data_IF_017866045403
#
_entry.id   IF_017866045403
#
_cell.length_a   1.000
_cell.length_b   1.000
_cell.length_c   1.000
_cell.angle_alpha   90.00
_cell.angle_beta   90.00
_cell.angle_gamma   90.00
#
_symmetry.space_group_name_H-M   'P 1'
#
loop_
_entity.id
_entity.type
_entity.pdbx_description
1 polymer ?
#
# COMPACT_ATOMS: atom_id res chain seq x y z
N UNK A 1 16.98 21.02 9.99
CA UNK A 1 16.83 20.95 9.15
C UNK A 1 16.44 20.74 8.93
N UNK A 2 16.86 20.96 9.06
CA UNK A 2 16.84 20.02 8.59
C UNK A 2 16.70 19.84 8.92
N UNK A 3 16.35 20.13 8.22
CA UNK A 3 16.04 19.70 7.90
C UNK A 3 15.56 19.17 7.47
N UNK A 4 15.83 19.03 7.38
CA UNK A 4 15.48 18.53 6.89
C UNK A 4 14.80 18.68 7.01
N UNK A 5 14.63 18.54 6.66
CA UNK A 5 14.88 18.26 5.80
C UNK A 5 14.13 18.44 5.83
N UNK A 6 14.22 18.13 5.30
CA UNK A 6 14.12 17.85 4.48
C UNK A 6 13.07 17.52 4.67
N UNK A 7 13.59 17.24 4.31
CA UNK A 7 12.74 17.27 3.74
C UNK A 7 12.35 16.95 3.34
N UNK A 8 12.11 17.35 3.19
CA UNK A 8 11.29 17.27 2.20
C UNK A 8 11.10 17.75 1.91
N UNK A 9 11.36 17.76 1.65
CA UNK A 9 10.87 18.22 0.83
C UNK A 9 10.83 17.74 0.46
N UNK A 10 11.24 17.18 0.11
CA UNK A 10 10.73 16.73 -0.79
C UNK A 10 9.70 16.10 -1.04
N UNK A 11 9.44 16.81 -0.98
CA UNK A 11 8.54 15.62 -1.03
C UNK A 11 7.82 15.87 -2.03
N UNK A 12 7.98 15.70 -1.98
CA UNK A 12 7.29 15.91 -2.67
C UNK A 12 6.81 15.12 -3.48
N UNK A 13 6.97 14.61 -5.08
CA UNK A 13 6.41 13.49 -4.92
C UNK A 13 6.48 12.64 -4.14
N UNK A 14 6.38 11.28 -4.25
CA UNK A 14 6.11 10.18 -3.12
C UNK A 14 7.36 10.03 -2.45
N UNK A 15 7.56 9.76 -1.25
CA UNK A 15 8.88 9.61 -0.61
C UNK A 15 9.23 7.99 -0.62
N UNK A 16 8.63 7.15 -0.99
CA UNK A 16 9.01 5.77 -1.76
C UNK A 16 8.97 5.22 -3.01
N UNK A 17 9.35 3.94 -3.20
CA UNK A 17 9.29 3.23 -5.28
C UNK A 17 8.46 2.42 -4.94
N UNK A 18 8.02 1.85 -6.10
CA UNK A 18 6.98 0.86 -6.27
C UNK A 18 7.80 -0.42 -5.28
N UNK A 19 9.19 -0.22 -5.18
CA UNK A 19 10.01 -1.82 -5.20
C UNK A 19 9.20 -1.53 -3.37
N UNK A 20 9.64 -0.07 -2.75
CA UNK A 20 9.38 -0.28 -1.12
C UNK A 20 7.40 -1.53 -1.21
N UNK A 21 6.88 -0.57 -1.82
CA UNK A 21 5.10 -1.24 -1.76
C UNK A 21 5.26 -2.62 -1.77
N UNK A 22 5.73 -3.21 -2.90
CA UNK A 22 6.38 -4.37 -3.15
C UNK A 22 7.16 -5.51 -2.20
N UNK A 23 7.88 -4.82 -1.59
CA UNK A 23 8.18 -5.30 -0.38
C UNK A 23 7.65 -5.57 0.87
N UNK A 24 6.75 -4.74 1.01
CA UNK A 24 5.35 -4.87 1.91
C UNK A 24 4.47 -5.90 1.90
N UNK A 25 4.55 -5.91 0.22
CA UNK A 25 3.50 -6.41 0.26
C UNK A 25 3.98 -8.42 0.06
N UNK A 26 4.96 -8.34 -0.14
CA UNK A 26 5.62 -9.70 0.10
C UNK A 26 5.55 -10.47 1.29
N UNK A 27 5.82 -9.06 2.33
CA UNK A 27 6.13 -9.38 3.96
C UNK A 27 4.75 -9.90 4.40
N UNK A 28 3.43 -9.07 3.74
CA UNK A 28 2.14 -9.50 3.99
C UNK A 28 1.75 -10.77 3.96
N UNK A 29 2.23 -11.09 2.56
CA UNK A 29 1.74 -12.59 1.57
C UNK A 29 2.60 -13.96 2.79
N UNK A 30 3.78 -13.20 3.18
CA UNK A 30 4.33 -14.13 3.76
C UNK A 30 4.15 -14.68 5.35
N UNK A 31 3.65 -13.49 5.96
CA UNK A 31 3.39 -13.51 7.51
C UNK A 31 2.49 -14.51 7.07
N UNK A 32 1.10 -14.52 6.11
CA UNK A 32 -0.19 -14.77 6.13
C UNK A 32 0.07 -16.69 5.28
N UNK A 33 1.35 -16.55 4.77
CA UNK A 33 1.58 -18.21 4.75
C UNK A 33 1.83 -18.97 5.98
N UNK A 34 2.62 -18.01 6.40
CA UNK A 34 3.77 -18.61 8.17
C UNK A 34 2.67 -18.70 9.11
N UNK A 35 1.47 -18.13 9.23
CA UNK A 35 0.61 -18.02 10.21
C UNK A 35 -0.88 -18.66 9.80
N UNK A 36 -1.06 -19.09 8.50
CA UNK A 36 -1.81 -20.04 8.00
C UNK A 36 -3.55 -19.14 8.13
N UNK A 37 -3.31 -18.13 8.12
CA UNK A 37 -4.78 -17.21 7.62
C UNK A 37 -5.80 -17.71 6.98
N UNK A 38 -7.00 -18.09 7.47
CA UNK A 38 -7.87 -18.03 6.53
C UNK A 38 -8.26 -17.06 5.16
N UNK A 39 -8.44 -17.28 4.28
CA UNK A 39 -7.52 -16.10 3.38
C UNK A 39 -8.80 -15.22 2.90
N UNK A 40 -10.32 -15.57 4.06
CA UNK A 40 -11.93 -14.78 3.83
C UNK A 40 -11.10 -13.65 5.26
N UNK A 41 -11.06 -14.31 5.79
CA UNK A 41 -10.30 -13.42 7.67
C UNK A 41 -9.46 -12.77 7.34
N UNK A 42 -8.36 -12.95 6.11
CA UNK A 42 -7.08 -12.03 5.66
C UNK A 42 -8.12 -11.18 4.63
N UNK A 43 -8.56 -11.38 4.01
CA UNK A 43 -8.84 -9.86 2.94
C UNK A 43 -10.01 -9.18 3.93
N UNK A 44 -10.83 -9.93 5.08
CA UNK A 44 -11.22 -8.50 5.80
C UNK A 44 -10.45 -8.23 6.36
N UNK A 45 -8.80 -8.27 6.86
CA UNK A 45 -8.18 -7.93 7.65
C UNK A 45 -7.62 -6.52 7.23
N UNK A 46 -7.56 -6.96 5.75
CA UNK A 46 -6.61 -6.22 4.83
C UNK A 46 -7.42 -4.48 4.72
N UNK A 47 -8.56 -4.80 4.73
CA UNK A 47 -9.35 -3.94 4.86
C UNK A 47 -9.81 -2.99 5.71
N UNK A 48 -9.98 -3.90 6.79
CA UNK A 48 -10.04 -3.85 8.22
C UNK A 48 -8.74 -2.31 8.53
N UNK A 49 -7.69 -3.26 8.51
CA UNK A 49 -6.45 -2.44 8.43
C UNK A 49 -6.11 -0.87 7.31
N UNK A 50 -6.68 -1.36 6.67
CA UNK A 50 -6.72 0.15 5.32
C UNK A 50 -7.49 1.21 6.03
N UNK A 51 -8.91 0.75 6.47
CA UNK A 51 -9.79 1.64 7.10
C UNK A 51 -9.56 2.45 8.06
N UNK A 52 -8.57 1.24 9.14
CA UNK A 52 -8.49 2.01 10.41
C UNK A 52 -7.01 3.12 10.54
N UNK A 53 -5.86 2.89 9.22
CA UNK A 53 -5.08 3.68 8.98
C UNK A 53 -5.37 5.10 8.11
N UNK A 54 -6.62 5.07 7.39
CA UNK A 54 -7.24 6.04 6.30
C UNK A 54 -7.70 6.78 7.90
N UNK A 55 -8.65 6.02 8.59
CA UNK A 55 -8.67 7.16 10.14
C UNK A 55 -8.32 7.56 10.65
N UNK A 56 -6.97 6.57 11.12
CA UNK A 56 -6.15 7.67 12.19
C UNK A 56 -5.34 8.60 11.18
N UNK A 57 -4.84 8.24 10.06
CA UNK A 57 -3.91 9.63 9.34
C UNK A 57 -4.99 10.42 8.75
N UNK A 58 -5.96 10.29 8.55
CA UNK A 58 -7.05 11.51 7.74
C UNK A 58 -6.69 11.22 6.27
N UNK A 59 -6.62 10.45 5.60
CA UNK A 59 -6.13 10.12 4.45
C UNK A 59 -7.44 10.52 3.63
N UNK A 60 -7.58 11.28 2.84
CA UNK A 60 -8.61 11.43 1.75
C UNK A 60 -8.98 10.23 1.18
N UNK A 61 -10.47 10.04 0.82
CA UNK A 61 -11.31 9.16 0.19
C UNK A 61 -10.53 9.30 -1.27
N UNK A 62 -10.71 10.45 -2.04
CA UNK A 62 -9.91 10.31 -3.35
C UNK A 62 -8.25 10.04 -3.36
N UNK A 63 -7.38 10.14 -2.07
CA UNK A 63 -6.36 9.54 -2.38
C UNK A 63 -5.90 7.94 -2.43
N UNK A 64 -7.00 7.33 -1.89
CA UNK A 64 -7.18 6.22 -1.40
C UNK A 64 -7.84 5.25 -3.10
N UNK A 65 -8.61 5.79 -3.48
CA UNK A 65 -9.71 5.67 -4.44
C UNK A 65 -8.01 5.82 -5.53
N UNK A 66 -7.04 6.70 -5.95
CA UNK A 66 -6.29 6.78 -6.70
C UNK A 66 -5.54 5.78 -6.76
N UNK A 67 -4.92 5.68 -5.61
CA UNK A 67 -3.74 4.46 -5.08
C UNK A 67 -4.68 3.15 -5.76
N UNK A 68 -5.76 2.81 -5.23
CA UNK A 68 -6.55 1.67 -6.09
C UNK A 68 -6.45 1.09 -7.60
N UNK A 69 -7.11 2.29 -7.82
CA UNK A 69 -6.84 2.36 -9.20
C UNK A 69 -5.81 2.34 -10.01
N UNK A 70 -4.66 2.54 -9.58
CA UNK A 70 -3.21 2.05 -10.06
C UNK A 70 -3.48 1.18 -9.98
N UNK A 71 -3.33 0.54 -8.60
CA UNK A 71 -3.00 -1.17 -8.49
C UNK A 71 -3.29 -1.69 -9.34
N UNK A 72 -4.96 -1.56 -9.71
CA UNK A 72 -6.19 -2.59 -10.52
C UNK A 72 -5.23 -2.17 -11.94
N UNK A 73 -4.59 -1.31 -12.04
CA UNK A 73 -4.01 -1.07 -13.94
C UNK A 73 -2.36 -1.79 -13.72
N UNK A 74 -2.24 -1.62 -12.80
CA UNK A 74 -0.61 -2.77 -12.70
C UNK A 74 -1.03 -3.48 -12.87
N UNK A 75 -2.24 -4.90 -12.50
CA UNK A 75 -2.36 -5.55 -12.21
C UNK A 75 -2.55 -6.33 -13.75
N UNK A 76 -3.17 -5.55 -14.30
CA UNK A 76 -4.08 -5.86 -15.70
C UNK A 76 -3.24 -5.51 -16.52
N UNK A 77 -2.06 -4.47 -16.84
CA UNK A 77 -1.02 -4.66 -17.38
C UNK A 77 -0.07 -5.49 -17.43
N UNK A 78 0.62 -5.66 -15.81
CA UNK A 78 0.98 -7.42 -16.11
C UNK A 78 0.36 -8.75 -16.38
N UNK A 79 -0.84 -8.81 -16.18
CA UNK A 79 -1.39 -9.75 -16.97
C UNK A 79 -1.14 -10.24 -18.34
N UNK A 80 -1.59 -8.96 -19.16
CA UNK A 80 -1.19 -8.71 -20.73
C UNK A 80 0.17 -8.61 -20.85
N UNK A 81 0.71 -9.04 -19.94
CA UNK A 81 2.22 -9.16 -20.61
C UNK A 81 3.03 -10.53 -20.95
N UNK A 82 1.99 -11.39 -20.42
CA UNK A 82 2.13 -12.98 -20.76
C UNK A 82 2.35 -13.50 -22.44
#
# INVERSE_FOLDING_TARGET
MAHKKKVNEKQKSAPYTIEDVMKITDDIFKLSKEKKYNIGAFIHGLIFALEYVQFSYKVPQQQIANIKRDCRRYFKETANKK
#
